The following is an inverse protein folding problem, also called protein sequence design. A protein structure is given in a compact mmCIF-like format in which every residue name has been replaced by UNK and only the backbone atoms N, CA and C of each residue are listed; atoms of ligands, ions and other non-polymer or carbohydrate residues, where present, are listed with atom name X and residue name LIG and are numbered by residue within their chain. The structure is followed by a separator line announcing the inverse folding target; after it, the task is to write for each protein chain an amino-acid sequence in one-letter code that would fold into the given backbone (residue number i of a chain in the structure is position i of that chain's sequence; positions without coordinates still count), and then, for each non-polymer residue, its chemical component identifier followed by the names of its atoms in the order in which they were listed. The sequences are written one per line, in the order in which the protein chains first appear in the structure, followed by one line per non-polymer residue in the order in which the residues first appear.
data_IF_233351993379
#
_entry.id   IF_233351993379
#
_cell.length_a   1.000
_cell.length_b   1.000
_cell.length_c   1.000
_cell.angle_alpha   90.00
_cell.angle_beta   90.00
_cell.angle_gamma   90.00
#
_symmetry.space_group_name_H-M   'P 1'
#
loop_
_entity.id
_entity.type
_entity.pdbx_description
1 polymer ?
#
# COMPACT_ATOMS: atom_id res chain seq x y z
N UNK A 1 -17.07 3.93 3.90
CA UNK A 1 -15.60 4.50 2.79
C UNK A 1 -14.60 5.10 3.73
N UNK A 2 -13.75 5.00 4.48
CA UNK A 2 -12.85 5.12 5.06
C UNK A 2 -11.59 6.14 4.38
N UNK A 3 -11.61 7.16 3.73
CA UNK A 3 -10.35 7.78 2.79
C UNK A 3 -9.44 8.33 4.50
N UNK A 4 -8.04 7.50 4.10
CA UNK A 4 -7.19 7.63 4.92
C UNK A 4 -5.87 7.80 3.48
N UNK A 5 -5.34 8.89 4.08
CA UNK A 5 -4.36 9.21 3.21
C UNK A 5 -2.60 8.83 3.64
N UNK A 6 -2.83 7.93 4.63
CA UNK A 6 -1.34 7.52 5.25
C UNK A 6 -1.72 5.84 5.30
N UNK A 7 -0.35 5.42 4.39
CA UNK A 7 -0.38 3.98 4.25
C UNK A 7 -0.22 3.17 5.52
N UNK A 8 0.18 3.87 6.51
CA UNK A 8 0.68 3.26 7.71
C UNK A 8 -0.63 3.36 8.80
N UNK A 9 -1.82 4.46 8.49
CA UNK A 9 -2.73 4.33 9.23
C UNK A 9 -3.33 3.41 8.89
N UNK A 10 -3.52 2.86 7.00
CA UNK A 10 -4.64 1.84 6.82
C UNK A 10 -3.60 0.40 7.60
N UNK A 11 -2.56 0.31 7.10
CA UNK A 11 -2.18 -0.90 7.74
C UNK A 11 -2.65 -1.40 9.41
N UNK A 12 -2.38 0.12 10.21
CA UNK A 12 -2.90 -0.01 11.58
C UNK A 12 -4.63 -0.69 11.40
N UNK A 13 -5.00 -0.26 10.35
CA UNK A 13 -6.54 -0.58 10.44
C UNK A 13 -6.58 -1.90 10.19
N UNK A 14 -6.10 -2.31 9.16
CA UNK A 14 -6.22 -3.80 8.77
C UNK A 14 -6.30 -4.81 10.02
N UNK A 15 -4.84 -4.35 10.67
CA UNK A 15 -3.90 -5.42 11.84
C UNK A 15 -5.68 -5.53 12.66
N UNK A 16 -5.66 -4.12 12.89
CA UNK A 16 -6.89 -4.12 14.14
C UNK A 16 -8.53 -4.75 14.00
N UNK A 17 -8.24 -5.20 12.56
CA UNK A 17 -9.49 -5.76 12.36
C UNK A 17 -10.95 -5.31 11.99
N UNK A 18 -10.37 -3.78 11.36
CA UNK A 18 -11.61 -2.57 11.31
C UNK A 18 -12.19 -2.63 9.65
N UNK A 19 -11.12 -3.41 8.95
CA UNK A 19 -11.53 -3.56 7.47
C UNK A 19 -10.50 -4.43 6.48
N UNK A 20 -10.85 -4.63 5.13
CA UNK A 20 -9.95 -5.02 4.33
C UNK A 20 -9.52 -3.48 3.42
N UNK A 21 -8.29 -3.47 2.83
CA UNK A 21 -7.72 -2.73 1.85
C UNK A 21 -6.61 -3.21 0.70
N UNK A 22 -6.72 -2.24 -0.13
CA UNK A 22 -6.13 -2.98 -1.57
C UNK A 22 -4.17 -1.93 -1.25
N UNK A 23 -3.36 -2.76 -0.99
CA UNK A 23 -2.17 -2.02 -0.48
C UNK A 23 -1.04 -2.72 -1.35
N UNK A 24 -0.69 -1.39 -2.29
CA UNK A 24 0.86 -1.99 -3.06
C UNK A 24 2.08 -3.12 -2.11
N UNK A 25 1.87 -4.08 -2.95
CA UNK A 25 2.87 -4.98 -2.13
C UNK A 25 3.96 -4.78 -0.90
N UNK A 26 4.67 -3.79 -1.80
CA UNK A 26 6.35 -3.09 -1.33
C UNK A 26 5.77 -3.13 0.14
N UNK A 27 4.75 -2.01 0.51
CA UNK A 27 4.39 -1.66 1.64
C UNK A 27 4.21 -2.56 2.79
N UNK A 28 3.95 -3.78 2.18
CA UNK A 28 3.19 -4.27 3.72
C UNK A 28 3.93 -5.60 3.41
N UNK A 29 5.37 -6.00 2.81
CA UNK A 29 6.31 -7.07 2.91
C UNK A 29 6.63 -7.34 3.72
N UNK A 30 6.84 -6.41 4.71
CA UNK A 30 7.18 -7.12 6.10
C UNK A 30 6.09 -7.62 7.58
N UNK A 31 5.22 -7.05 7.08
CA UNK A 31 4.06 -7.64 7.26
C UNK A 31 3.45 -8.93 6.94
N UNK A 32 3.35 -9.12 5.65
CA UNK A 32 3.59 -10.39 5.17
C UNK A 32 4.22 -11.64 5.62
N UNK A 33 5.55 -11.05 6.01
CA UNK A 33 6.88 -11.91 6.61
C UNK A 33 6.45 -12.37 8.01
N UNK A 34 5.87 -11.36 8.71
CA UNK A 34 5.72 -11.58 10.06
C UNK A 34 4.26 -12.09 10.69
N UNK A 35 3.25 -12.40 9.34
CA UNK A 35 2.24 -13.55 9.49
C UNK A 35 1.24 -12.02 10.27
N UNK A 36 1.60 -10.96 10.40
CA UNK A 36 0.28 -9.57 10.92
C UNK A 36 -0.71 -9.67 9.82
N UNK A 37 -0.23 -9.46 8.15
CA UNK A 37 -0.99 -9.55 7.40
C UNK A 37 -1.31 -10.75 6.73
N UNK A 38 -2.41 -10.55 5.54
CA UNK A 38 -2.73 -12.12 5.10
C UNK A 38 -2.86 -10.97 3.32
N UNK A 39 -2.67 -11.76 2.51
CA UNK A 39 -2.97 -11.66 1.24
C UNK A 39 -4.25 -12.37 0.91
N UNK A 40 -4.90 -11.52 0.58
CA UNK A 40 -6.32 -11.78 -0.41
C UNK A 40 -6.03 -12.66 -1.84
N UNK A 41 -7.02 -13.54 -1.77
CA UNK A 41 -7.22 -13.59 -3.79
C UNK A 41 -7.59 -12.79 -3.69
N UNK A 42 -7.54 -11.77 -5.02
CA UNK A 42 -8.35 -10.87 -5.59
C UNK A 42 -8.60 -11.02 -7.16
N UNK A 43 -7.37 -10.90 -7.89
CA UNK A 43 -7.59 -11.41 -9.15
C UNK A 43 -6.04 -12.18 -9.59
N UNK A 44 -6.22 -12.74 -10.63
CA UNK A 44 -4.67 -13.61 -11.35
C UNK A 44 -4.04 -12.45 -11.91
N UNK A 45 -4.27 -11.19 -12.10
CA UNK A 45 -3.39 -10.24 -12.81
C UNK A 45 -3.19 -8.93 -12.06
N UNK A 46 -1.96 -8.80 -11.06
CA UNK A 46 -1.91 -8.33 -10.35
C UNK A 46 -1.30 -6.98 -11.23
N UNK A 47 -1.94 -5.53 -10.86
CA UNK A 47 -1.91 -4.49 -11.32
C UNK A 47 -0.40 -3.66 -10.93
N UNK A 48 0.50 -3.24 -11.91
CA UNK A 48 1.81 -2.74 -11.27
C UNK A 48 1.44 -1.45 -11.27
N UNK A 49 1.83 -0.41 -10.60
CA UNK A 49 2.06 1.16 -11.15
C UNK A 49 3.17 1.57 -10.85
N UNK A 50 3.72 1.87 -12.45
CA UNK A 50 5.42 2.61 -12.32
C UNK A 50 5.83 3.46 -11.50
N UNK A 51 6.13 3.36 -11.05
CA UNK A 51 7.16 4.57 -9.93
C UNK A 51 7.30 5.26 -10.74
N UNK A 52 6.40 6.46 -10.75
CA UNK A 52 7.08 7.97 -11.20
C UNK A 52 7.53 8.83 -10.50
N UNK A 53 8.78 9.70 -11.19
CA UNK A 53 9.22 10.69 -10.55
C UNK A 53 8.99 11.84 -11.35
N UNK A 54 8.57 13.05 -10.83
CA UNK A 54 7.96 14.52 -10.97
C UNK A 54 9.28 15.17 -10.87
N UNK A 55 9.92 16.23 -11.83
CA UNK A 55 11.00 17.15 -11.53
C UNK A 55 9.91 18.93 -11.29
N UNK A 56 9.89 19.31 -10.52
CA UNK A 56 9.70 21.19 -10.36
C UNK A 56 11.35 21.87 -10.00
N UNK A 57 11.63 22.39 -10.88
CA UNK A 57 13.13 22.92 -10.74
C UNK A 57 14.26 21.79 -10.20
N UNK A 58 14.96 22.32 -9.04
CA UNK A 58 16.08 21.19 -8.45
C UNK A 58 15.02 20.39 -7.24
N UNK A 59 13.77 20.40 -7.10
CA UNK A 59 13.10 19.36 -6.09
C UNK A 59 12.62 18.33 -7.19
N UNK A 60 12.77 17.10 -6.85
CA UNK A 60 12.86 15.84 -7.22
C UNK A 60 11.55 15.28 -5.92
N UNK A 61 10.26 15.06 -6.74
CA UNK A 61 9.62 14.41 -5.82
C UNK A 61 8.60 12.81 -6.87
N UNK A 62 8.67 11.97 -6.12
CA UNK A 62 8.19 10.56 -6.24
C UNK A 62 7.16 10.63 -5.97
N UNK A 63 5.93 9.91 -6.85
CA UNK A 63 5.02 9.62 -6.69
C UNK A 63 5.03 7.81 -6.98
N UNK A 64 3.71 7.21 -6.73
CA UNK A 64 3.33 5.88 -6.14
C UNK A 64 2.17 5.91 -6.62
#
# INVERSE_FOLDING_TARGET
MVEISSINTIKKCVESNIGISYLPRFTVEKELAEVTLQELPFTDAPQMVEPLCGRNGVYWRFYM
#
